data_IF_291305574459
#
_entry.id   IF_291305574459
#
_cell.length_a   1.000
_cell.length_b   1.000
_cell.length_c   1.000
_cell.angle_alpha   90.00
_cell.angle_beta   90.00
_cell.angle_gamma   90.00
#
_symmetry.space_group_name_H-M   'P 1'
#
loop_
_entity.id
_entity.type
_entity.pdbx_description
1 polymer ?
#
# COMPACT_ATOMS: atom_id res chain seq x y z
N UNK A 1 -0.18 -17.14 8.58
CA UNK A 1 -0.74 -16.59 8.05
C UNK A 1 -1.39 -15.82 7.77
N UNK A 2 -2.66 -15.42 7.01
CA UNK A 2 -2.55 -13.75 6.29
C UNK A 2 -3.17 -12.83 7.01
N UNK A 3 -2.82 -11.30 6.97
CA UNK A 3 -3.03 -10.47 7.33
C UNK A 3 -4.78 -10.21 7.31
N UNK A 4 -5.67 -9.74 8.37
CA UNK A 4 -6.80 -8.81 8.25
C UNK A 4 -7.16 -8.55 8.34
N UNK A 5 -8.26 -7.33 8.08
CA UNK A 5 -8.79 -5.81 7.86
C UNK A 5 -8.26 -4.81 8.89
N UNK A 6 -7.69 -5.83 10.07
CA UNK A 6 -7.72 -5.01 10.80
C UNK A 6 -6.30 -4.99 11.22
N UNK A 7 -5.60 -5.56 10.88
CA UNK A 7 -4.17 -5.50 10.41
C UNK A 7 -3.86 -4.44 9.54
N UNK A 8 -4.71 -4.15 8.78
CA UNK A 8 -4.57 -3.13 7.38
C UNK A 8 -4.35 -1.91 8.01
N UNK A 9 -5.08 -1.39 9.19
CA UNK A 9 -5.48 -0.22 9.99
C UNK A 9 -4.46 -0.18 11.29
N UNK A 10 -3.76 -0.93 11.24
CA UNK A 10 -2.76 -1.23 12.34
C UNK A 10 -1.90 0.43 12.39
N UNK A 11 -2.09 0.99 13.37
CA UNK A 11 -0.91 2.66 13.43
C UNK A 11 0.65 1.16 14.06
N UNK A 12 1.33 1.94 13.00
CA UNK A 12 2.82 1.79 13.28
C UNK A 12 3.27 2.74 13.71
N UNK A 13 3.55 2.64 15.58
CA UNK A 13 4.22 3.84 16.59
C UNK A 13 5.57 4.63 16.18
N UNK A 14 5.76 5.51 16.17
CA UNK A 14 7.38 6.48 15.79
C UNK A 14 7.86 6.12 16.96
N UNK A 15 9.35 5.44 16.62
CA UNK A 15 10.32 4.68 17.57
C UNK A 15 11.38 5.01 17.26
N UNK A 16 11.88 6.57 17.17
CA UNK A 16 13.12 7.39 16.77
C UNK A 16 14.31 6.45 17.39
N UNK A 17 14.05 6.33 19.04
CA UNK A 17 15.06 6.27 19.93
C UNK A 17 15.22 4.51 20.48
N UNK A 18 14.25 3.76 19.51
CA UNK A 18 13.82 2.30 19.94
C UNK A 18 15.26 1.81 19.26
N UNK A 19 15.72 0.52 20.01
CA UNK A 19 16.60 -0.33 19.20
C UNK A 19 15.30 -0.84 18.18
N UNK A 20 15.89 -1.22 16.90
CA UNK A 20 15.39 -1.87 15.39
C UNK A 20 14.78 -3.21 15.74
N UNK A 21 13.86 -3.54 15.85
CA UNK A 21 13.06 -5.09 16.72
C UNK A 21 11.80 -5.08 16.03
N UNK A 22 11.38 -6.28 15.98
CA UNK A 22 9.87 -6.39 15.19
C UNK A 22 9.30 -6.17 16.13
N UNK A 23 9.18 -6.41 17.92
CA UNK A 23 8.52 -5.89 18.79
C UNK A 23 8.23 -4.45 19.10
N UNK A 24 9.04 -3.61 18.55
CA UNK A 24 9.11 -1.98 18.49
C UNK A 24 8.05 -1.73 17.41
N UNK A 25 7.53 -2.71 16.58
CA UNK A 25 6.50 -2.05 15.44
C UNK A 25 5.65 -2.48 15.55
N UNK A 26 5.04 -3.96 16.81
CA UNK A 26 4.49 -4.12 16.82
C UNK A 26 4.14 -5.84 16.11
N UNK A 27 3.49 -6.72 16.56
CA UNK A 27 3.82 -8.14 15.78
C UNK A 27 2.76 -8.17 14.45
N UNK A 28 2.42 -6.92 14.15
CA UNK A 28 1.65 -7.28 12.27
C UNK A 28 2.02 -5.60 12.35
N UNK A 29 2.44 -5.40 10.70
CA UNK A 29 2.60 -4.35 10.10
C UNK A 29 1.53 -4.63 9.16
N UNK A 30 0.92 -3.21 8.25
CA UNK A 30 -0.31 -2.57 8.14
C UNK A 30 -0.06 -3.32 6.87
N UNK A 31 0.92 -3.82 6.21
CA UNK A 31 0.71 -4.05 4.91
C UNK A 31 1.58 -5.40 4.72
N UNK A 32 1.28 -5.80 3.87
CA UNK A 32 2.15 -7.49 3.49
C UNK A 32 3.24 -7.19 2.82
N UNK A 33 3.64 -6.76 1.60
CA UNK A 33 4.85 -6.43 1.54
C UNK A 33 5.52 -5.38 1.48
N UNK A 34 5.91 -3.75 1.45
CA UNK A 34 6.35 -3.19 1.59
C UNK A 34 5.26 -1.96 2.50
N UNK A 35 6.11 -1.52 3.39
CA UNK A 35 5.51 -0.09 4.29
C UNK A 35 6.87 0.86 4.53
N UNK A 36 6.41 1.85 4.06
CA UNK A 36 7.06 3.02 4.03
C UNK A 36 6.71 4.04 5.04
N UNK A 37 7.69 5.05 5.43
CA UNK A 37 7.74 6.22 6.00
C UNK A 37 8.46 7.39 6.44
N UNK A 38 7.85 8.66 6.22
CA UNK A 38 8.97 9.37 5.61
C UNK A 38 10.13 9.50 4.75
N UNK A 39 9.43 8.95 3.40
CA UNK A 39 10.18 8.88 2.49
C UNK A 39 9.99 9.85 1.27
N UNK A 40 11.28 10.53 0.52
CA UNK A 40 11.03 11.20 -0.08
C UNK A 40 11.85 10.86 -1.89
N UNK A 41 11.37 10.70 -2.64
CA UNK A 41 12.23 9.95 -3.84
C UNK A 41 12.14 8.31 -3.88
N UNK A 42 11.11 8.24 -3.74
CA UNK A 42 11.13 6.48 -3.72
C UNK A 42 10.85 6.14 -4.78
N UNK A 43 11.39 5.15 -5.97
CA UNK A 43 10.70 4.02 -6.87
C UNK A 43 10.71 2.81 -6.12
N UNK A 44 9.73 1.78 -6.72
CA UNK A 44 9.95 0.19 -6.30
C UNK A 44 9.34 -0.44 -7.76
N UNK A 45 10.28 -0.81 -8.23
CA UNK A 45 10.04 -0.72 -9.73
C UNK A 45 10.35 -3.00 -9.61
N UNK A 46 9.49 -3.03 -10.93
CA UNK A 46 9.89 -4.97 -10.65
C UNK A 46 9.91 -5.59 -9.38
N UNK A 47 8.88 -5.62 -8.77
CA UNK A 47 8.53 -6.25 -7.73
C UNK A 47 7.13 -7.28 -8.03
N UNK A 48 7.57 -8.30 -7.29
CA UNK A 48 6.72 -9.23 -7.59
C UNK A 48 6.14 -10.04 -5.82
N UNK A 49 4.82 -9.83 -5.48
CA UNK A 49 4.67 -10.97 -4.70
C UNK A 49 4.31 -12.15 -4.82
N UNK A 50 4.44 -12.89 -4.26
CA UNK A 50 3.06 -14.38 -3.90
C UNK A 50 3.12 -14.00 -2.61
N UNK A 51 1.69 -14.98 -2.34
CA UNK A 51 1.09 -14.76 -1.01
C UNK A 51 0.57 -16.12 -0.61
N UNK A 52 0.83 -17.28 0.55
CA UNK A 52 0.50 -18.02 0.44
C UNK A 52 -0.86 -18.33 1.07
N UNK A 53 -1.59 -17.38 1.32
CA UNK A 53 -2.79 -17.49 1.99
C UNK A 53 -3.34 -16.31 1.80
N UNK A 54 -4.93 -16.08 2.15
CA UNK A 54 -5.59 -14.91 2.14
C UNK A 54 -5.03 -13.80 3.07
N UNK A 55 -4.42 -12.57 2.10
CA UNK A 55 -4.48 -11.32 3.20
C UNK A 55 -5.06 -10.04 2.87
N UNK A 56 -5.54 -9.63 3.73
CA UNK A 56 -6.85 -8.46 3.43
C UNK A 56 -5.87 -6.62 3.76
N UNK A 57 -4.21 -7.51 3.61
CA UNK A 57 -3.76 -6.23 3.87
C UNK A 57 -3.00 -5.51 2.57
N UNK A 58 -2.78 -3.80 2.57
CA UNK A 58 -2.20 -3.90 0.81
C UNK A 58 -0.68 -4.15 0.93
N UNK A 59 -0.73 -4.58 -0.61
CA UNK A 59 0.60 -4.90 -0.73
C UNK A 59 1.51 -3.64 -0.85
N UNK A 60 1.23 -2.70 -0.41
CA UNK A 60 2.35 -1.28 -0.58
C UNK A 60 1.38 0.03 0.18
N UNK A 61 2.09 0.12 1.19
CA UNK A 61 1.63 1.09 2.25
C UNK A 61 2.84 2.58 2.37
N UNK A 62 2.49 3.66 1.92
CA UNK A 62 2.94 4.72 1.87
C UNK A 62 2.78 5.82 2.95
N UNK A 63 3.21 5.95 4.03
CA UNK A 63 3.02 6.87 4.97
C UNK A 63 4.02 8.16 4.99
N UNK A 64 3.36 9.41 4.61
CA UNK A 64 4.02 10.59 4.70
C UNK A 64 5.20 10.50 3.81
N UNK A 65 5.06 10.86 2.44
CA UNK A 65 5.81 10.89 1.63
C UNK A 65 5.84 11.87 0.19
N UNK A 66 7.05 11.97 -0.79
CA UNK A 66 6.99 13.13 -1.58
C UNK A 66 7.85 12.27 -2.61
N UNK A 67 7.45 12.47 -4.38
CA UNK A 67 7.56 11.68 -5.35
C UNK A 67 7.94 10.54 -5.51
N UNK A 68 6.58 9.45 -4.95
CA UNK A 68 6.72 8.23 -5.15
C UNK A 68 6.33 7.00 -6.29
N UNK A 69 7.22 6.65 -7.21
CA UNK A 69 7.39 6.03 -8.26
C UNK A 69 6.76 4.50 -7.94
N UNK A 70 6.09 3.84 -8.12
CA UNK A 70 5.85 2.55 -7.94
C UNK A 70 4.67 1.93 -10.05
N UNK A 71 5.72 1.07 -9.58
CA UNK A 71 6.09 0.54 -11.44
C UNK A 71 6.45 -0.96 -11.50
N UNK A 72 5.68 -1.40 -12.97
CA UNK A 72 5.92 -3.16 -13.66
C UNK A 72 5.79 -4.46 -12.22
N UNK A 73 4.68 -3.71 -11.27
CA UNK A 73 5.12 -4.94 -10.30
C UNK A 73 3.84 -5.50 -10.44
N UNK A 74 3.90 -7.08 -9.68
CA UNK A 74 2.21 -8.09 -9.78
C UNK A 74 2.31 -8.50 -8.63
N UNK A 75 1.16 -8.22 -7.54
CA UNK A 75 0.90 -8.36 -6.67
C UNK A 75 -0.77 -8.70 -6.34
N UNK A 76 -0.75 -9.38 -5.51
CA UNK A 76 -2.34 -10.20 -5.41
C UNK A 76 -2.55 -9.09 -4.41
N UNK A 77 -4.30 -9.21 -4.62
CA UNK A 77 -5.40 -9.15 -3.44
C UNK A 77 -6.53 -9.95 -3.63
N UNK A 78 -6.82 -10.06 -2.17
CA UNK A 78 -8.28 -10.55 -2.07
C UNK A 78 -9.27 -10.00 -1.41
N UNK A 79 -10.30 -10.50 -1.70
CA UNK A 79 -11.75 -10.07 -1.31
C UNK A 79 -11.91 -9.85 0.34
N UNK A 80 -12.37 -8.87 0.41
CA UNK A 80 -12.59 -7.94 1.20
C UNK A 80 -11.34 -6.77 1.90
N UNK A 81 -10.45 -6.85 0.89
CA UNK A 81 -9.22 -6.01 0.89
C UNK A 81 -9.76 -4.42 0.76
N UNK A 82 -9.36 -3.48 1.71
CA UNK A 82 -9.91 -2.25 1.02
C UNK A 82 -8.97 -1.72 -0.26
N UNK A 83 -7.81 -2.25 -0.49
CA UNK A 83 -7.17 -1.41 -1.35
C UNK A 83 -5.54 -2.20 -1.66
N UNK A 84 -4.89 -1.87 -2.93
CA UNK A 84 -3.61 -2.58 -3.30
C UNK A 84 -2.75 -2.02 -2.82
N UNK A 85 -2.33 -0.61 -3.36
CA UNK A 85 -2.10 0.10 -2.30
C UNK A 85 -2.67 1.28 -1.41
N UNK A 86 -2.30 1.60 -0.72
CA UNK A 86 -2.44 3.02 0.53
C UNK A 86 -1.62 3.80 0.60
N UNK A 87 -1.86 4.82 0.03
CA UNK A 87 -0.82 6.51 0.11
C UNK A 87 -1.45 7.08 1.22
N UNK A 88 -0.92 7.94 2.12
CA UNK A 88 -1.70 8.59 3.20
C UNK A 88 -0.24 9.63 3.25
N UNK A 89 -0.99 11.20 3.14
CA UNK A 89 -0.06 12.22 3.50
C UNK A 89 0.75 12.13 2.10
N UNK A 90 0.52 11.90 1.11
CA UNK A 90 1.62 11.36 0.06
C UNK A 90 1.42 12.68 -1.02
N UNK A 91 2.65 13.47 -1.50
CA UNK A 91 2.80 14.35 -2.64
C UNK A 91 3.17 14.02 -3.87
N UNK A 92 2.87 13.65 -4.91
CA UNK A 92 3.19 13.08 -6.26
C UNK A 92 3.66 11.66 -5.86
N UNK A 93 2.48 11.46 -6.69
CA UNK A 93 2.84 9.81 -6.85
C UNK A 93 2.31 8.90 -7.73
N UNK A 94 3.15 8.22 -8.50
CA UNK A 94 2.89 7.58 -10.13
C UNK A 94 2.61 5.80 -10.07
N UNK A 95 1.67 5.72 -10.17
CA UNK A 95 1.69 4.20 -10.12
C UNK A 95 1.18 3.65 -11.97
N UNK A 96 2.18 2.67 -12.10
CA UNK A 96 1.72 2.46 -13.48
C UNK A 96 2.33 0.96 -13.83
N UNK A 97 1.58 0.31 -14.77
CA UNK A 97 2.20 -1.06 -15.03
C UNK A 97 1.80 -1.96 -14.02
N UNK A 98 0.83 -1.69 -12.58
CA UNK A 98 0.52 -2.60 -11.99
C UNK A 98 -0.32 -3.67 -12.22
N UNK A 99 -0.06 -4.76 -12.27
CA UNK A 99 -0.77 -5.89 -12.18
C UNK A 99 -1.37 -6.41 -10.99
N UNK A 100 -2.95 -6.45 -10.88
CA UNK A 100 -3.31 -7.36 -9.55
C UNK A 100 -4.32 -8.58 -10.13
N UNK A 101 -4.28 -9.67 -9.69
CA UNK A 101 -5.24 -10.45 -9.28
C UNK A 101 -6.44 -10.74 -8.12
N UNK A 102 -7.77 -11.11 -8.12
CA UNK A 102 -8.22 -11.08 -6.79
C UNK A 102 -9.21 -9.93 -6.83
N UNK A 103 -9.71 -9.57 -5.71
CA UNK A 103 -10.79 -8.55 -5.48
C UNK A 103 -9.79 -7.24 -4.80
N UNK A 104 -10.42 -6.42 -4.78
CA UNK A 104 -10.03 -4.37 -3.67
C UNK A 104 -11.41 -3.68 -4.31
N UNK A 105 -11.39 -3.11 -2.90
CA UNK A 105 -11.87 -2.09 -3.81
C UNK A 105 -11.89 -0.68 -4.29
N UNK A 106 -10.20 -0.44 -3.67
CA UNK A 106 -9.54 0.47 -4.83
C UNK A 106 -8.05 -0.39 -5.19
N UNK A 107 -7.63 -0.12 -6.72
CA UNK A 107 -6.13 -0.34 -6.74
C UNK A 107 -5.50 0.80 -5.49
N UNK A 108 -5.50 1.95 -5.62
CA UNK A 108 -5.10 2.95 -4.75
C UNK A 108 -6.17 3.79 -4.35
N UNK A 109 -5.51 3.99 -2.46
CA UNK A 109 -6.53 4.36 -1.64
C UNK A 109 -6.17 5.76 -1.37
N UNK A 110 -5.85 6.71 -1.55
CA UNK A 110 -5.52 8.08 -0.66
C UNK A 110 -5.72 8.62 -0.10
N UNK A 111 -5.41 8.73 0.86
CA UNK A 111 -5.85 9.42 2.42
C UNK A 111 -5.06 10.66 2.86
N UNK A 112 -5.82 11.40 3.78
CA UNK A 112 -4.91 12.27 4.44
C UNK A 112 -4.37 13.61 3.57
N UNK A 113 -3.29 14.67 3.88
CA UNK A 113 -3.37 15.65 3.51
C UNK A 113 -2.13 15.20 1.65
N UNK A 114 -2.90 14.27 0.85
CA UNK A 114 -2.25 13.95 -0.47
C UNK A 114 -2.57 14.59 -1.67
N UNK A 115 -2.18 14.88 -2.42
CA UNK A 115 -1.68 15.46 -3.76
C UNK A 115 -1.22 15.07 -4.82
N UNK A 116 -2.28 15.43 -6.38
CA UNK A 116 -1.10 14.85 -7.48
C UNK A 116 -0.64 13.31 -7.39
N UNK A 117 -1.57 12.35 -7.50
CA UNK A 117 -1.23 10.93 -7.46
C UNK A 117 -2.12 10.33 -8.90
N UNK A 118 -1.47 10.05 -9.82
CA UNK A 118 -1.74 9.65 -11.03
C UNK A 118 -1.60 7.90 -10.96
N UNK A 119 -2.39 7.51 -12.06
CA UNK A 119 -2.38 6.22 -12.31
C UNK A 119 -2.88 5.68 -13.29
N UNK A 120 -2.01 5.12 -14.33
CA UNK A 120 -2.28 4.50 -15.54
C UNK A 120 -1.31 3.34 -15.98
N UNK A 121 -1.91 2.53 -17.05
CA UNK A 121 -1.92 1.28 -17.43
C UNK A 121 -1.32 0.27 -16.88
N UNK A 122 -2.44 0.30 -15.43
CA UNK A 122 -2.74 -1.02 -14.85
C UNK A 122 -3.65 -1.91 -15.06
N UNK A 123 -3.26 -3.08 -15.06
CA UNK A 123 -3.89 -4.26 -14.59
C UNK A 123 -5.05 -4.70 -13.47
N UNK A 124 -6.08 -4.71 -13.77
CA UNK A 124 -6.90 -5.36 -12.65
C UNK A 124 -8.14 -5.75 -13.61
N UNK A 125 -8.89 -6.56 -12.78
CA UNK A 125 -10.36 -7.45 -13.07
C UNK A 125 -11.50 -6.87 -12.11
N UNK A 126 -10.97 -6.62 -11.08
CA UNK A 126 -12.33 -7.77 -10.26
C UNK A 126 -11.97 -5.91 -9.06
N UNK A 127 -11.44 -4.74 -9.15
CA UNK A 127 -10.83 -3.80 -8.83
C UNK A 127 -12.31 -2.33 -8.74
N UNK A 128 -13.14 -2.20 -7.82
CA UNK A 128 -14.08 -0.91 -8.00
C UNK A 128 -13.26 0.30 -8.45
N UNK A 129 -12.67 0.72 -7.95
CA UNK A 129 -12.11 1.94 -8.29
C UNK A 129 -10.42 1.96 -8.98
N UNK A 130 -9.83 2.77 -9.63
CA UNK A 130 -8.67 2.58 -9.51
C UNK A 130 -7.77 3.42 -8.78
N UNK A 131 -8.75 4.94 -8.36
CA UNK A 131 -8.27 5.64 -7.43
C UNK A 131 -9.33 5.73 -6.66
N UNK A 132 -8.86 5.40 -5.12
CA UNK A 132 -10.23 6.18 -4.42
C UNK A 132 -9.56 7.00 -3.34
N UNK A 133 -10.14 8.30 -3.18
CA UNK A 133 -9.67 9.87 -2.75
C UNK A 133 -10.41 9.84 -1.12
N UNK A 134 -10.29 9.47 -0.21
CA UNK A 134 -10.75 9.68 1.36
C UNK A 134 -10.60 10.76 1.72
N UNK A 135 -11.14 11.91 1.84
CA UNK A 135 -11.35 13.17 2.17
C UNK A 135 -11.09 13.24 3.60
N UNK A 136 -10.18 13.75 3.98
CA UNK A 136 -9.96 14.19 5.71
C UNK A 136 -11.06 15.19 6.36
#
# INVERSE_FOLDING_TARGET
GGGNAKHARQVVPEAETAYPEISTFKPTIPAYGIWARHVSGLTLKNISFTVDSTDLRPAFIIEDGKNINISNSQVPTFEGAEAVIRLENVQAANITQVSTTGKAKALVRVEGKSGDVKASKNKFDKIVKEIEIIKP
#
